data_IF_250568561359
#
_entry.id   IF_250568561359
#
_cell.length_a   1.000
_cell.length_b   1.000
_cell.length_c   1.000
_cell.angle_alpha   90.00
_cell.angle_beta   90.00
_cell.angle_gamma   90.00
#
_symmetry.space_group_name_H-M   'P 1'
#
loop_
_entity.id
_entity.type
_entity.pdbx_description
1 polymer ?
#
# COMPACT_ATOMS: atom_id res chain seq x y z
N UNK A 1 20.50 -16.39 -5.38
CA UNK A 1 20.42 -15.58 -6.42
C UNK A 1 19.99 -14.04 -6.10
N UNK A 2 21.29 -13.20 -6.73
CA UNK A 2 21.02 -12.01 -6.23
C UNK A 2 19.98 -11.60 -6.96
N UNK A 3 19.20 -10.76 -5.73
CA UNK A 3 18.32 -10.00 -6.31
C UNK A 3 18.70 -8.92 -6.79
N UNK A 4 17.74 -8.42 -7.66
CA UNK A 4 17.87 -7.49 -9.18
C UNK A 4 17.81 -6.06 -8.29
N UNK A 5 18.18 -5.31 -7.76
CA UNK A 5 18.24 -4.15 -7.23
C UNK A 5 18.13 -3.20 -8.72
N UNK A 6 16.76 -2.99 -9.02
CA UNK A 6 16.61 -1.94 -9.91
C UNK A 6 16.66 -0.02 -9.79
N UNK A 7 18.01 0.26 -9.71
CA UNK A 7 17.60 1.43 -9.23
C UNK A 7 17.41 2.49 -10.45
N UNK A 8 16.35 3.22 -9.93
CA UNK A 8 15.07 4.11 -10.51
C UNK A 8 16.09 5.29 -10.71
N UNK A 9 17.03 5.35 -11.86
CA UNK A 9 17.87 6.57 -12.09
C UNK A 9 16.63 6.90 -13.20
N UNK A 10 16.45 7.59 -13.87
CA UNK A 10 15.44 8.26 -14.60
C UNK A 10 16.27 8.24 -16.19
N UNK A 11 16.23 7.34 -16.99
CA UNK A 11 16.83 8.08 -18.38
C UNK A 11 15.83 9.10 -19.09
N UNK A 12 16.48 9.79 -19.44
CA UNK A 12 16.05 10.92 -20.24
C UNK A 12 15.19 10.55 -21.52
N UNK A 13 13.70 10.20 -21.31
CA UNK A 13 13.29 10.61 -22.89
C UNK A 13 12.12 9.51 -22.55
N UNK A 14 10.81 10.67 -21.72
CA UNK A 14 9.50 9.81 -21.73
C UNK A 14 8.46 11.98 -21.92
N UNK A 15 8.41 11.48 -23.37
CA UNK A 15 7.43 12.74 -23.32
C UNK A 15 6.11 13.14 -22.21
N UNK A 16 6.48 13.96 -21.63
CA UNK A 16 5.70 14.33 -20.44
C UNK A 16 4.21 14.25 -19.95
N UNK A 17 3.51 13.35 -19.89
CA UNK A 17 2.10 12.94 -20.11
C UNK A 17 1.13 13.82 -19.12
N UNK A 18 2.21 14.60 -18.72
CA UNK A 18 1.09 15.37 -17.80
C UNK A 18 1.12 16.80 -18.34
N UNK A 19 -0.36 17.79 -18.67
CA UNK A 19 -0.55 19.03 -19.04
C UNK A 19 0.30 20.12 -17.94
N UNK A 20 0.64 21.33 -18.81
CA UNK A 20 1.14 22.29 -18.52
C UNK A 20 2.02 23.01 -16.90
N UNK A 21 1.63 22.29 -16.13
CA UNK A 21 2.00 22.23 -14.56
C UNK A 21 2.58 21.39 -13.77
N UNK A 22 2.60 19.89 -14.72
CA UNK A 22 3.51 18.84 -14.59
C UNK A 22 3.64 18.37 -13.30
N UNK A 23 2.86 18.69 -12.18
CA UNK A 23 2.60 18.61 -10.97
C UNK A 23 1.45 17.28 -10.54
N UNK A 24 1.63 15.78 -9.99
CA UNK A 24 0.82 15.69 -9.15
C UNK A 24 0.44 15.94 -7.92
N UNK A 25 1.37 16.36 -7.08
CA UNK A 25 0.53 17.33 -5.83
C UNK A 25 1.47 19.03 -5.90
N UNK A 26 0.57 19.55 -5.52
CA UNK A 26 1.12 20.86 -5.21
C UNK A 26 1.81 21.26 -4.28
N UNK A 27 2.28 22.58 -4.02
CA UNK A 27 3.48 22.78 -2.71
C UNK A 27 2.91 22.47 -1.37
N UNK A 28 1.34 22.46 -1.00
CA UNK A 28 0.42 22.55 -0.09
C UNK A 28 0.49 21.04 0.35
N UNK A 29 0.13 20.03 -0.31
CA UNK A 29 0.38 18.55 -0.48
C UNK A 29 2.07 17.97 -0.08
N UNK A 30 2.66 18.71 -0.52
CA UNK A 30 4.38 18.40 -0.62
C UNK A 30 4.82 18.80 0.75
N UNK A 31 3.77 19.85 1.35
CA UNK A 31 4.30 20.27 2.58
C UNK A 31 4.20 19.78 3.51
N UNK A 32 2.70 19.26 3.63
CA UNK A 32 2.10 18.22 4.25
C UNK A 32 2.30 16.76 4.56
N UNK A 33 3.67 16.73 3.19
CA UNK A 33 3.51 15.31 3.22
C UNK A 33 5.17 15.28 4.17
N UNK A 34 6.39 16.50 3.61
CA UNK A 34 7.06 16.59 4.53
C UNK A 34 7.06 16.83 5.69
N UNK A 35 6.09 17.80 6.70
CA UNK A 35 5.91 17.43 8.02
C UNK A 35 5.59 16.49 8.34
N UNK A 36 4.20 15.14 8.00
CA UNK A 36 3.44 14.51 8.91
C UNK A 36 4.40 12.87 7.96
N UNK A 37 5.03 12.83 7.30
CA UNK A 37 5.99 11.56 7.00
C UNK A 37 6.85 11.26 7.91
N UNK A 38 6.81 9.66 8.53
CA UNK A 38 6.18 8.66 7.90
C UNK A 38 5.55 8.01 8.82
N UNK A 39 5.10 8.63 10.32
CA UNK A 39 4.68 8.63 10.78
C UNK A 39 3.40 8.67 11.50
N UNK A 40 2.42 9.93 10.77
CA UNK A 40 1.33 10.48 10.77
C UNK A 40 0.37 10.32 9.80
N UNK A 41 -0.84 9.45 9.45
CA UNK A 41 -1.33 9.52 8.60
C UNK A 41 -1.95 11.12 8.22
N UNK A 42 -2.40 11.70 6.92
CA UNK A 42 -2.37 12.97 6.37
C UNK A 42 -3.11 13.23 5.14
N UNK A 43 -3.80 13.70 4.73
CA UNK A 43 -4.50 13.94 3.44
C UNK A 43 -3.66 14.63 2.78
N UNK A 44 -3.88 14.80 1.43
CA UNK A 44 -3.15 14.96 0.13
C UNK A 44 -3.71 15.77 -0.76
N UNK A 45 -4.05 16.59 -1.41
CA UNK A 45 -4.67 16.89 -2.82
C UNK A 45 -3.89 16.59 -3.55
N UNK A 46 -4.77 15.83 -4.71
CA UNK A 46 -3.99 15.57 -6.16
C UNK A 46 -4.69 15.55 -7.75
N UNK A 47 -4.33 15.89 -8.71
CA UNK A 47 -4.71 16.15 -9.87
C UNK A 47 -4.72 14.89 -10.87
N UNK A 48 -4.57 13.64 -10.47
CA UNK A 48 -4.95 12.13 -10.90
C UNK A 48 -6.28 12.18 -11.04
N UNK A 49 -7.39 12.57 -10.67
CA UNK A 49 -8.58 12.02 -10.88
C UNK A 49 -9.42 12.04 -12.40
N UNK A 50 -8.39 13.31 -13.01
CA UNK A 50 -8.72 13.43 -14.49
C UNK A 50 -7.99 12.42 -15.37
N UNK A 51 -6.89 11.62 -14.80
CA UNK A 51 -5.56 11.65 -15.84
C UNK A 51 -6.16 10.73 -17.11
N UNK A 52 -5.60 10.77 -18.00
CA UNK A 52 -5.94 10.26 -19.15
C UNK A 52 -6.30 8.06 -19.42
N UNK A 53 -4.98 7.87 -18.67
CA UNK A 53 -4.61 6.37 -17.98
C UNK A 53 -5.06 5.96 -17.11
N UNK A 54 -6.09 6.47 -16.33
CA UNK A 54 -6.85 6.44 -14.86
C UNK A 54 -8.68 6.22 -15.19
N UNK A 55 -9.11 6.60 -16.48
CA UNK A 55 -10.57 6.48 -16.59
C UNK A 55 -10.56 4.98 -16.75
N UNK A 56 -12.20 4.47 -16.45
CA UNK A 56 -12.63 3.23 -16.55
C UNK A 56 -12.04 2.84 -18.18
N UNK A 57 -12.24 2.88 -19.15
CA UNK A 57 -11.85 1.86 -20.26
C UNK A 57 -10.29 1.73 -20.72
N UNK A 58 -9.57 2.87 -19.92
CA UNK A 58 -7.83 2.97 -19.97
C UNK A 58 -7.58 1.43 -18.88
N UNK A 59 -8.22 1.66 -17.90
CA UNK A 59 -8.19 0.15 -17.11
C UNK A 59 -8.74 -0.61 -17.45
N UNK A 60 -9.79 -1.04 -18.32
CA UNK A 60 -9.69 -2.47 -18.98
C UNK A 60 -9.00 -2.39 -19.74
N UNK A 61 -8.08 -2.27 -20.75
CA UNK A 61 -7.70 -1.81 -21.67
C UNK A 61 -6.46 -2.55 -20.88
N UNK A 62 -5.86 -1.69 -20.11
CA UNK A 62 -4.67 -2.35 -19.17
C UNK A 62 -4.82 -3.98 -18.07
N UNK A 63 -6.00 -3.95 -18.04
CA UNK A 63 -6.25 -5.21 -17.93
C UNK A 63 -6.01 -6.32 -18.82
N UNK A 64 -6.23 -5.96 -20.01
CA UNK A 64 -6.43 -6.53 -21.35
C UNK A 64 -4.85 -6.98 -21.51
N UNK A 65 -4.02 -6.19 -20.90
CA UNK A 65 -2.43 -6.60 -21.39
C UNK A 65 -1.61 -7.10 -20.02
N UNK A 66 -2.05 -7.02 -19.36
CA UNK A 66 -1.51 -7.38 -18.13
C UNK A 66 -1.17 -8.92 -17.76
N UNK A 67 -0.28 -9.35 -17.27
CA UNK A 67 -0.18 -10.58 -16.64
C UNK A 67 -1.43 -11.17 -15.82
N UNK A 68 -1.85 -12.00 -16.20
CA UNK A 68 -2.97 -12.79 -15.30
C UNK A 68 -2.78 -12.95 -13.97
N UNK A 69 -1.38 -13.06 -13.55
CA UNK A 69 -0.95 -13.20 -12.36
C UNK A 69 -1.06 -11.89 -11.35
N UNK A 70 -1.10 -10.87 -12.19
CA UNK A 70 -1.38 -9.69 -11.15
C UNK A 70 -2.77 -8.97 -11.52
N UNK A 71 -4.08 -9.90 -11.75
CA UNK A 71 -5.28 -9.61 -12.18
C UNK A 71 -5.59 -10.57 -10.69
N UNK A 72 -6.66 -9.86 -10.08
CA UNK A 72 -7.56 -10.49 -9.29
C UNK A 72 -8.91 -9.78 -9.71
N UNK A 73 -9.80 -10.60 -9.94
CA UNK A 73 -11.56 -9.81 -9.79
C UNK A 73 -12.68 -10.95 -9.22
N UNK A 74 -13.30 -10.79 -8.51
CA UNK A 74 -14.62 -11.48 -7.77
C UNK A 74 -15.98 -10.69 -7.76
N UNK A 75 -17.07 -11.53 -7.57
CA UNK A 75 -18.07 -11.19 -7.23
C UNK A 75 -18.01 -10.13 -5.57
N UNK A 76 -18.99 -9.29 -5.34
CA UNK A 76 -18.81 -8.88 -3.98
C UNK A 76 -19.39 -9.33 -3.04
N UNK A 77 -19.84 -10.12 -3.55
CA UNK A 77 -19.98 -11.31 -2.10
C UNK A 77 -18.95 -11.61 -0.65
N UNK A 78 -17.94 -11.09 -1.13
CA UNK A 78 -16.94 -11.44 0.15
C UNK A 78 -16.13 -9.71 0.16
N UNK A 79 -16.19 -9.43 1.20
CA UNK A 79 -14.96 -8.12 1.75
C UNK A 79 -13.93 -8.38 0.70
N UNK A 80 -12.96 -7.47 0.28
CA UNK A 80 -11.39 -7.23 -0.60
C UNK A 80 -10.59 -8.20 0.35
N UNK A 81 -9.44 -9.71 -0.02
CA UNK A 81 -9.08 -9.86 1.02
C UNK A 81 -8.72 -10.54 1.74
N UNK A 82 -10.56 -11.38 1.70
CA UNK A 82 -10.46 -12.33 3.12
C UNK A 82 -10.39 -13.64 2.34
N UNK A 83 -9.80 -14.41 2.85
CA UNK A 83 -9.65 -15.90 2.75
C UNK A 83 -10.99 -16.32 2.29
N UNK A 84 -11.24 -16.52 1.29
CA UNK A 84 -12.58 -17.57 0.62
C UNK A 84 -12.85 -17.75 -0.49
N UNK A 85 -13.53 -18.00 -1.40
CA UNK A 85 -13.72 -18.13 -2.73
C UNK A 85 -14.77 -17.56 -2.97
N UNK A 86 -14.87 -16.15 -3.22
CA UNK A 86 -15.82 -15.28 -3.96
C UNK A 86 -16.58 -15.92 -4.91
N UNK A 87 -17.58 -15.52 -5.63
CA UNK A 87 -18.43 -16.14 -6.68
C UNK A 87 -17.55 -15.61 -7.89
N UNK A 88 -17.38 -16.51 -9.18
CA UNK A 88 -16.57 -15.50 -10.51
C UNK A 88 -17.88 -14.51 -10.90
N UNK A 89 -17.02 -13.77 -11.23
CA UNK A 89 -18.37 -12.89 -12.22
C UNK A 89 -19.17 -13.21 -12.88
N UNK A 90 -18.39 -14.15 -13.76
CA UNK A 90 -19.21 -15.17 -15.12
C UNK A 90 -19.02 -14.20 -16.32
N UNK A 91 -18.09 -12.90 -16.24
CA UNK A 91 -17.90 -11.73 -17.24
C UNK A 91 -16.21 -11.52 -17.24
N UNK A 92 -15.79 -10.99 -18.66
CA UNK A 92 -14.24 -10.91 -18.97
C UNK A 92 -13.89 -9.77 -17.57
N UNK A 93 -12.54 -9.50 -17.20
CA UNK A 93 -12.35 -8.89 -16.70
C UNK A 93 -12.31 -7.37 -17.15
N UNK A 94 -12.53 -6.94 -18.22
CA UNK A 94 -12.94 -5.79 -18.68
C UNK A 94 -14.01 -5.30 -18.57
N UNK A 95 -15.29 -6.28 -19.05
CA UNK A 95 -16.48 -6.22 -18.80
C UNK A 95 -16.77 -5.62 -17.35
N UNK A 96 -16.20 -6.59 -16.21
CA UNK A 96 -15.70 -6.90 -15.23
C UNK A 96 -15.97 -4.85 -14.85
N UNK A 97 -14.89 -4.71 -15.49
CA UNK A 97 -14.29 -3.36 -14.76
C UNK A 97 -15.25 -2.18 -15.56
N UNK A 98 -15.54 -1.82 -17.06
CA UNK A 98 -16.63 -1.02 -17.95
C UNK A 98 -18.33 -0.87 -16.87
N UNK A 99 -18.37 -2.50 -16.09
CA UNK A 99 -19.69 -2.36 -15.16
C UNK A 99 -19.26 -2.46 -13.71
N UNK A 100 -18.75 -2.31 -13.55
CA UNK A 100 -18.09 -1.85 -11.97
C UNK A 100 -19.11 -1.40 -10.95
N UNK A 101 -20.37 -0.09 -11.81
CA UNK A 101 -20.94 0.47 -10.50
C UNK A 101 -22.17 -0.75 -10.91
N UNK A 102 -22.50 -1.66 -11.35
CA UNK A 102 -23.25 -2.39 -11.66
C UNK A 102 -23.42 -3.90 -11.19
N UNK A 103 -22.26 -4.26 -11.17
CA UNK A 103 -21.83 -5.40 -11.60
C UNK A 103 -21.72 -6.55 -10.16
N UNK A 104 -21.72 -5.69 -8.99
CA UNK A 104 -21.60 -6.04 -7.72
C UNK A 104 -20.21 -7.19 -7.15
N UNK A 105 -19.13 -6.17 -7.99
CA UNK A 105 -17.66 -6.98 -8.14
C UNK A 105 -16.39 -6.04 -7.54
N UNK A 106 -15.66 -6.83 -7.78
CA UNK A 106 -14.14 -5.27 -7.77
C UNK A 106 -13.20 -5.97 -8.32
N UNK A 107 -12.65 -5.60 -8.40
CA UNK A 107 -10.56 -5.77 -9.47
C UNK A 107 -9.52 -5.23 -8.53
N UNK A 108 -8.70 -6.10 -8.78
CA UNK A 108 -7.25 -5.28 -8.53
C UNK A 108 -6.46 -5.71 -9.55
N UNK A 109 -6.01 -4.24 -10.11
CA UNK A 109 -4.75 -4.67 -11.02
C UNK A 109 -3.64 -4.80 -10.12
N UNK A 110 -2.51 -5.41 -10.06
CA UNK A 110 -1.77 -5.59 -9.59
C UNK A 110 0.10 -4.92 -10.05
N UNK A 111 1.10 -4.09 -9.19
CA UNK A 111 2.42 -3.99 -9.97
C UNK A 111 2.03 -3.60 -11.08
N UNK A 112 0.97 -2.22 -11.88
CA UNK A 112 0.40 -1.47 -13.13
C UNK A 112 2.22 -1.14 -13.64
N UNK A 113 3.54 -1.11 -12.66
CA UNK A 113 4.81 -0.57 -13.32
C UNK A 113 5.08 -1.35 -14.27
N UNK A 114 4.70 -2.26 -14.72
CA UNK A 114 4.59 -3.67 -15.55
C UNK A 114 4.69 -3.13 -17.05
N UNK A 115 3.69 -2.25 -17.30
CA UNK A 115 3.19 -1.56 -18.22
C UNK A 115 3.98 -0.13 -18.15
N UNK A 116 4.93 0.20 -19.20
CA UNK A 116 5.89 1.31 -19.66
C UNK A 116 4.87 2.57 -19.02
N UNK A 117 3.93 2.72 -19.76
CA UNK A 117 3.51 3.99 -19.42
C UNK A 117 2.78 4.32 -17.98
N UNK A 118 2.28 2.92 -17.42
CA UNK A 118 2.11 3.35 -15.72
C UNK A 118 3.19 3.18 -15.37
N UNK A 119 4.52 2.50 -15.68
CA UNK A 119 5.65 2.82 -15.02
C UNK A 119 6.33 4.10 -15.15
N UNK A 120 6.30 4.57 -15.91
CA UNK A 120 6.63 6.71 -16.60
C UNK A 120 5.77 7.24 -15.40
N UNK A 121 4.63 7.23 -15.29
CA UNK A 121 3.48 8.08 -14.22
C UNK A 121 3.52 7.80 -13.17
N UNK A 122 4.31 6.50 -12.29
CA UNK A 122 4.31 6.19 -11.14
C UNK A 122 5.67 6.80 -10.59
N UNK A 123 6.87 6.64 -11.85
CA UNK A 123 7.88 7.33 -11.76
C UNK A 123 7.94 8.64 -11.78
N UNK A 124 7.20 9.11 -12.24
CA UNK A 124 6.84 11.05 -12.27
C UNK A 124 6.57 11.50 -10.67
N UNK A 125 5.44 10.90 -10.19
CA UNK A 125 4.62 10.93 -9.44
C UNK A 125 5.22 10.90 -8.19
N UNK A 126 6.04 9.93 -7.70
CA UNK A 126 7.06 9.47 -7.01
C UNK A 126 8.28 10.20 -6.37
N UNK A 127 8.66 10.84 -7.84
CA UNK A 127 9.92 12.22 -7.92
C UNK A 127 9.83 13.20 -7.22
N UNK A 128 8.73 13.71 -7.05
CA UNK A 128 8.10 14.69 -6.13
C UNK A 128 8.11 14.30 -4.91
N UNK A 129 8.02 13.41 -4.46
CA UNK A 129 8.03 13.32 -2.89
C UNK A 129 9.26 12.31 -2.29
N UNK A 130 10.06 12.01 -3.58
CA UNK A 130 11.53 11.06 -3.39
C UNK A 130 12.13 11.75 -2.47
N UNK A 131 12.61 13.09 -1.93
CA UNK A 131 13.80 13.87 -2.01
C UNK A 131 13.16 13.65 -0.07
N UNK A 132 12.22 13.86 0.16
CA UNK A 132 11.88 13.72 1.79
C UNK A 132 11.53 12.41 2.08
N UNK A 133 11.67 11.59 1.13
CA UNK A 133 11.26 10.21 1.76
C UNK A 133 13.24 9.46 1.61
N UNK A 134 13.96 9.79 0.95
CA UNK A 134 15.04 9.64 1.44
C UNK A 134 15.82 10.91 2.25
N UNK A 135 15.62 11.76 2.45
CA UNK A 135 16.08 12.56 3.76
C UNK A 135 15.81 11.72 5.38
N UNK A 136 14.31 11.18 5.14
CA UNK A 136 13.93 11.01 6.46
C UNK A 136 14.65 9.13 7.13
N UNK A 137 13.92 8.21 5.48
CA UNK A 137 13.70 7.11 5.99
C UNK A 137 14.69 6.57 4.83
N UNK A 138 16.24 6.69 4.52
CA UNK A 138 16.97 6.19 3.26
C UNK A 138 16.24 6.17 2.27
N UNK A 139 16.81 5.09 1.40
CA UNK A 139 16.65 5.13 0.05
C UNK A 139 14.84 4.50 -0.19
N UNK A 140 14.11 5.02 -1.52
CA UNK A 140 13.29 4.56 -1.80
C UNK A 140 13.29 3.30 -2.47
N UNK A 141 12.53 2.34 -2.36
CA UNK A 141 13.24 0.82 -3.02
C UNK A 141 11.83 0.10 -2.80
N UNK A 142 11.53 -0.49 -4.21
CA UNK A 142 10.53 -1.36 -4.40
C UNK A 142 9.36 -0.55 -4.83
N UNK A 143 8.78 0.29 -5.04
CA UNK A 143 7.95 1.26 -5.67
C UNK A 143 7.30 0.53 -6.43
N UNK A 144 5.80 0.33 -6.08
CA UNK A 144 4.35 -0.78 -6.65
C UNK A 144 3.59 -0.24 -6.99
N UNK A 145 2.36 -0.38 -7.88
CA UNK A 145 1.00 0.12 -8.35
C UNK A 145 0.23 -0.49 -7.93
N UNK A 146 -0.87 -0.01 -7.05
CA UNK A 146 -1.92 -1.28 -7.26
C UNK A 146 -3.50 -0.30 -8.32
N UNK A 147 -4.06 -0.84 -8.55
CA UNK A 147 -5.12 0.14 -8.86
C UNK A 147 -6.87 -1.01 -8.37
N UNK A 148 -7.32 -0.17 -7.11
CA UNK A 148 -8.60 -1.02 -7.02
C UNK A 148 -10.11 -0.47 -7.36
N UNK A 149 -10.73 -1.65 -8.10
CA UNK A 149 -11.64 -0.95 -8.89
C UNK A 149 -12.85 -1.94 -7.90
N UNK A 150 -13.76 -1.23 -7.27
CA UNK A 150 -14.87 -1.57 -6.48
C UNK A 150 -16.48 -0.97 -6.64
N UNK A 151 -17.04 -2.15 -6.54
CA UNK A 151 -19.03 -1.76 -6.74
C UNK A 151 -19.35 -1.13 -5.50
N UNK A 152 -20.60 -0.40 -5.52
CA UNK A 152 -20.76 0.45 -4.62
C UNK A 152 -20.25 -0.35 -3.01
N UNK A 153 -20.45 0.26 -1.65
CA UNK A 153 -20.57 -0.20 -0.15
C UNK A 153 -19.29 -1.34 -0.13
N UNK A 154 -18.11 -1.94 -1.16
CA UNK A 154 -17.22 -2.75 -0.63
C UNK A 154 -16.41 -2.30 0.24
N UNK A 155 -15.98 -3.48 1.31
CA UNK A 155 -15.30 -3.72 2.44
C UNK A 155 -13.88 -3.98 2.25
N UNK A 156 -12.40 -3.20 2.60
CA UNK A 156 -11.04 -3.49 2.81
C UNK A 156 -11.17 -4.53 4.29
N UNK A 157 -10.93 -5.58 4.54
CA UNK A 157 -10.99 -5.94 5.97
C UNK A 157 -9.89 -5.32 6.88
N UNK A 158 -9.32 -5.48 7.94
CA UNK A 158 -9.09 -5.05 8.75
C UNK A 158 -7.69 -5.52 8.85
N UNK A 159 -6.56 -4.88 8.61
CA UNK A 159 -4.93 -5.52 7.66
C UNK A 159 -4.22 -4.02 7.98
N UNK A 160 -2.85 -4.91 8.02
CA UNK A 160 -1.87 -3.55 7.96
C UNK A 160 -0.99 -4.48 6.74
N UNK A 161 -0.40 -3.22 6.29
CA UNK A 161 0.81 -3.25 5.41
C UNK A 161 2.47 -3.09 5.42
N UNK A 162 3.16 -3.53 5.42
CA UNK A 162 4.90 -3.27 5.41
C UNK A 162 5.54 -2.28 4.67
N UNK A 163 4.81 -1.67 3.56
CA UNK A 163 5.17 -0.63 2.84
C UNK A 163 4.48 0.49 3.19
N UNK A 164 5.07 1.67 3.24
CA UNK A 164 4.75 3.02 2.75
C UNK A 164 3.59 2.62 1.66
N UNK A 165 2.54 3.65 2.10
CA UNK A 165 1.68 4.02 1.05
C UNK A 165 0.90 5.03 0.91
N UNK A 166 0.63 5.64 -0.27
CA UNK A 166 -0.03 6.87 -0.78
C UNK A 166 -1.66 5.95 -1.11
N UNK A 167 -2.61 6.23 -0.88
CA UNK A 167 -3.67 5.30 -1.48
C UNK A 167 -4.54 7.09 -2.24
N UNK A 168 -4.32 7.06 -3.21
CA UNK A 168 -5.16 8.29 -4.26
C UNK A 168 -6.51 7.64 -4.52
N UNK A 169 -7.63 8.76 -4.38
CA UNK A 169 -8.67 8.41 -4.87
C UNK A 169 -9.64 8.91 -6.07
N UNK A 170 -9.72 8.14 -7.25
CA UNK A 170 -9.85 8.88 -8.54
C UNK A 170 -11.15 8.93 -8.78
N UNK A 171 -11.91 8.20 -8.39
CA UNK A 171 -13.72 8.37 -8.53
C UNK A 171 -14.06 7.67 -7.46
N UNK A 172 -15.23 8.44 -6.99
CA UNK A 172 -16.11 7.92 -5.53
C UNK A 172 -15.56 8.08 -4.59
N UNK A 173 -16.20 7.65 -3.35
CA UNK A 173 -15.25 8.23 -2.14
C UNK A 173 -15.12 6.94 -0.85
N UNK A 174 -14.40 7.15 -0.28
CA UNK A 174 -14.22 5.82 0.65
C UNK A 174 -13.60 6.85 2.16
N UNK A 175 -14.12 5.62 3.38
CA UNK A 175 -13.55 6.17 4.59
C UNK A 175 -12.54 5.05 4.81
N UNK A 176 -11.16 5.40 5.24
CA UNK A 176 -10.25 4.48 6.16
C UNK A 176 -10.25 5.27 7.38
N UNK A 177 -10.65 3.78 7.99
CA UNK A 177 -10.37 3.85 9.70
C UNK A 177 -8.84 3.47 9.57
N UNK A 178 -7.83 3.95 10.43
CA UNK A 178 -6.26 3.99 10.76
C UNK A 178 -5.97 3.88 12.19
N UNK A 179 -5.23 2.88 12.85
CA UNK A 179 -4.77 3.01 13.84
C UNK A 179 -3.38 3.11 14.11
N UNK A 180 -2.61 4.05 15.25
CA UNK A 180 -1.62 3.96 15.78
C UNK A 180 -0.54 2.61 15.55
N UNK A 181 0.30 3.08 14.43
CA UNK A 181 1.42 1.59 14.23
C UNK A 181 1.97 1.48 14.66
N UNK A 182 2.44 0.09 15.52
CA UNK A 182 3.41 -0.55 16.06
C UNK A 182 2.45 -0.67 17.59
N UNK A 183 1.53 -0.25 17.94
CA UNK A 183 0.50 -0.31 19.26
C UNK A 183 -0.14 -1.39 19.29
N UNK A 184 0.29 -2.31 20.31
CA UNK A 184 0.22 -4.00 20.76
C UNK A 184 -1.37 -3.66 20.52
N UNK A 185 -2.02 -3.05 21.43
CA UNK A 185 -3.59 -3.30 21.18
C UNK A 185 -4.27 -3.61 20.21
N UNK A 186 -3.93 -3.01 19.13
CA UNK A 186 -4.28 -2.72 18.02
C UNK A 186 -3.90 -3.86 16.94
N UNK A 187 -2.57 -4.16 16.63
CA UNK A 187 -1.83 -5.67 16.71
C UNK A 187 -0.53 -5.96 17.69
N UNK A 188 -0.65 -7.12 17.84
CA UNK A 188 0.48 -7.19 18.68
C UNK A 188 1.91 -7.88 18.31
N UNK A 189 2.55 -7.60 18.58
CA UNK A 189 3.80 -7.71 18.86
C UNK A 189 4.25 -9.22 17.95
N UNK A 190 3.52 -10.09 18.03
CA UNK A 190 3.24 -11.54 17.80
C UNK A 190 2.64 -11.62 16.50
N UNK A 191 1.90 -11.48 15.95
CA UNK A 191 1.57 -10.68 14.82
C UNK A 191 2.62 -10.38 13.48
N UNK A 192 2.85 -9.07 14.20
CA UNK A 192 3.76 -8.34 13.43
C UNK A 192 5.41 -9.70 13.67
N UNK A 193 5.63 -9.77 14.22
CA UNK A 193 6.70 -10.96 14.10
C UNK A 193 6.55 -12.08 12.98
N UNK A 194 4.59 -13.16 13.40
CA UNK A 194 4.32 -14.08 12.52
C UNK A 194 4.31 -13.09 10.79
N UNK A 195 4.17 -12.19 10.70
CA UNK A 195 3.72 -11.74 9.32
C UNK A 195 5.07 -11.49 8.76
N UNK A 196 6.28 -11.20 9.51
CA UNK A 196 7.52 -10.83 8.73
C UNK A 196 8.18 -11.83 8.35
N UNK A 197 7.49 -13.21 8.67
CA UNK A 197 8.60 -14.64 8.66
C UNK A 197 6.54 -15.57 7.96
N UNK A 198 6.47 -14.70 6.63
CA UNK A 198 5.27 -15.46 6.29
C UNK A 198 3.96 -15.58 6.45
N UNK A 199 3.63 -15.04 7.85
CA UNK A 199 2.02 -15.03 7.91
C UNK A 199 1.42 -14.13 7.60
N UNK A 200 0.15 -13.83 7.74
CA UNK A 200 -0.97 -13.14 6.92
C UNK A 200 -0.78 -11.76 7.37
N UNK A 201 -1.20 -11.05 6.27
CA UNK A 201 -1.63 -9.41 7.17
C UNK A 201 -3.08 -9.20 7.23
N UNK A 202 -3.76 -10.12 7.39
CA UNK A 202 -5.28 -9.95 8.32
C UNK A 202 -5.25 -9.74 9.62
N UNK A 203 -5.78 -8.98 10.37
CA UNK A 203 -5.98 -8.61 11.36
C UNK A 203 -7.05 -9.11 12.27
N UNK A 204 -7.39 -9.54 13.39
CA UNK A 204 -8.48 -9.91 13.75
C UNK A 204 -9.46 -8.56 14.31
N UNK A 205 -10.64 -8.02 13.87
CA UNK A 205 -11.51 -7.36 14.70
C UNK A 205 -11.65 -7.49 15.69
N UNK A 206 -11.61 -6.45 16.44
CA UNK A 206 -12.41 -5.68 18.13
C UNK A 206 -13.92 -5.07 17.98
N UNK A 207 -14.30 -5.44 18.41
CA UNK A 207 -15.48 -4.48 18.76
C UNK A 207 -15.15 -3.22 19.30
N UNK A 208 -14.62 -3.06 20.82
CA UNK A 208 -13.94 -2.17 21.19
C UNK A 208 -12.91 -1.21 20.46
N UNK A 209 -12.30 -1.70 19.34
CA UNK A 209 -11.85 -0.81 18.95
C UNK A 209 -12.29 0.32 17.90
N UNK A 210 -14.03 -0.20 17.90
CA UNK A 210 -14.95 0.98 16.72
C UNK A 210 -14.53 2.23 17.11
N UNK A 211 -13.94 2.98 18.08
CA UNK A 211 -14.41 4.92 18.25
C UNK A 211 -12.11 4.62 18.67
N UNK A 212 -11.58 4.05 18.69
CA UNK A 212 -10.28 4.39 18.81
C UNK A 212 -9.11 4.43 17.53
N UNK A 213 -9.88 4.31 16.39
CA UNK A 213 -9.46 4.75 14.82
C UNK A 213 -9.60 5.82 14.36
N UNK A 214 -8.59 6.65 13.97
CA UNK A 214 -8.85 7.82 13.37
C UNK A 214 -9.89 7.66 12.06
N UNK A 215 -10.98 8.05 11.95
CA UNK A 215 -11.45 7.44 10.07
C UNK A 215 -11.13 8.81 9.42
N UNK A 216 -10.55 8.55 8.40
CA UNK A 216 -10.73 9.69 7.27
C UNK A 216 -11.45 9.90 6.05
N UNK A 217 -12.28 10.26 5.15
CA UNK A 217 -13.30 10.22 3.93
C UNK A 217 -11.87 10.73 3.21
N UNK A 218 -11.89 10.21 2.38
CA UNK A 218 -11.30 10.68 0.88
C UNK A 218 -11.88 10.53 -0.09
N UNK A 219 -12.03 11.63 -1.07
CA UNK A 219 -12.99 11.81 -2.74
C UNK A 219 -12.03 12.02 -3.51
N UNK A 220 -12.51 12.04 -4.87
CA UNK A 220 -11.63 12.34 -5.69
C UNK A 220 -11.17 13.65 -5.62
N UNK A 221 -9.66 13.22 -6.06
CA UNK A 221 -8.74 14.58 -6.07
C UNK A 221 -8.22 14.45 -4.73
N UNK A 222 -8.87 13.71 -3.39
CA UNK A 222 -7.67 13.63 -2.58
C UNK A 222 -7.24 12.04 -2.49
N UNK A 223 -5.63 11.83 -1.75
CA UNK A 223 -4.86 11.01 -1.32
C UNK A 223 -4.99 11.18 0.10
N UNK A 224 -4.61 9.43 0.91
CA UNK A 224 -4.07 9.35 2.25
C UNK A 224 -2.81 9.10 2.20
N UNK A 225 -2.08 9.21 2.95
CA UNK A 225 -0.68 8.67 3.78
C UNK A 225 -1.23 7.56 4.51
N UNK A 226 -0.66 6.34 4.71
CA UNK A 226 -0.41 5.14 5.23
C UNK A 226 0.61 4.75 6.18
N UNK A 227 0.77 5.17 7.15
CA UNK A 227 2.03 4.82 7.79
C UNK A 227 2.27 2.78 7.58
N UNK A 228 3.84 2.84 7.01
CA UNK A 228 4.10 1.34 7.64
C UNK A 228 3.80 1.06 8.44
N UNK A 229 2.67 -0.35 8.23
CA UNK A 229 2.46 -1.64 9.81
C UNK A 229 1.18 -0.86 10.57
N UNK A 230 0.93 -0.34 10.08
CA UNK A 230 -0.24 1.07 10.50
C UNK A 230 -2.03 0.34 10.24
N UNK A 231 -2.29 -0.62 11.14
CA UNK A 231 -3.61 -1.55 10.89
C UNK A 231 -4.36 -0.67 10.58
N UNK A 232 -5.27 -0.70 9.84
CA UNK A 232 -6.34 -0.22 8.90
C UNK A 232 -7.44 -0.88 8.23
N UNK A 233 -8.70 -0.37 7.83
CA UNK A 233 -9.43 -0.76 7.41
C UNK A 233 -10.37 0.24 6.38
N UNK A 234 -11.10 -0.18 5.63
CA UNK A 234 -11.79 0.77 4.24
C UNK A 234 -13.45 0.57 3.99
N UNK A 235 -14.00 1.04 3.81
CA UNK A 235 -15.03 1.02 3.58
C UNK A 235 -15.53 1.72 2.63
N UNK A 236 -16.35 1.65 1.31
CA UNK A 236 -16.27 2.42 0.17
C UNK A 236 -17.73 3.33 0.17
N UNK A 237 -17.49 4.33 -0.22
CA UNK A 237 -19.08 5.53 -0.75
C UNK A 237 -19.89 4.93 -1.09
N UNK A 238 -21.19 5.28 -1.33
CA UNK A 238 -22.33 4.95 -2.58
C UNK A 238 -22.62 4.79 -3.51
N UNK A 239 -21.50 5.24 -4.32
CA UNK A 239 -20.99 5.03 -6.08
C UNK A 239 -19.74 3.90 -6.04
N UNK A 240 -19.48 3.77 -7.08
CA UNK A 240 -18.18 2.72 -7.66
C UNK A 240 -16.99 3.76 -7.43
N UNK A 241 -16.17 2.91 -7.05
CA UNK A 241 -14.61 3.34 -6.08
C UNK A 241 -13.46 2.89 -7.12
N UNK A 242 -13.06 3.69 -7.49
CA UNK A 242 -11.37 3.66 -8.32
C UNK A 242 -10.27 4.29 -7.17
N UNK A 243 -9.07 3.53 -6.79
CA UNK A 243 -8.27 4.35 -6.48
C UNK A 243 -6.95 4.07 -6.67
N UNK A 244 -5.79 4.71 -6.94
CA UNK A 244 -4.34 4.07 -7.05
C UNK A 244 -3.71 4.47 -5.93
N UNK A 245 -3.42 3.11 -5.47
CA UNK A 245 -2.16 2.92 -4.19
C UNK A 245 -1.16 2.92 -5.15
N UNK A 246 -0.08 3.51 -4.00
CA UNK A 246 1.55 3.75 -4.47
C UNK A 246 2.39 3.29 -3.27
N UNK A 247 2.79 1.99 -3.52
CA UNK A 247 3.30 1.77 -2.72
C UNK A 247 4.79 1.60 -2.88
N UNK A 248 5.98 1.83 -1.42
CA UNK A 248 7.25 1.69 -1.27
C UNK A 248 7.80 1.24 0.10
N UNK A 249 9.10 0.56 -0.38
CA UNK A 249 9.76 0.34 0.99
C UNK A 249 11.31 1.06 1.19
N UNK A 250 11.66 1.51 2.54
CA UNK A 250 12.96 2.09 3.17
C UNK A 250 13.30 1.57 3.34
N UNK A 251 15.09 2.11 3.51
CA UNK A 251 16.11 1.50 4.86
C UNK A 251 15.45 1.30 5.64
N UNK A 252 14.92 2.22 6.62
CA UNK A 252 13.81 2.20 7.65
C UNK A 252 13.24 0.71 8.04
N UNK A 253 12.22 1.00 6.90
CA UNK A 253 10.95 -0.11 7.08
C UNK A 253 11.53 -1.65 7.15
N UNK A 254 12.84 -1.65 5.92
CA UNK A 254 13.62 -2.65 6.14
C UNK A 254 13.94 -3.69 7.28
N UNK A 255 14.99 -2.22 7.61
CA UNK A 255 15.48 -2.43 9.51
C UNK A 255 14.15 -2.46 10.30
N UNK A 256 12.89 -2.12 10.29
CA UNK A 256 11.83 -2.38 11.01
C UNK A 256 11.14 -3.85 11.24
N UNK A 257 11.02 -4.50 9.91
CA UNK A 257 11.25 -6.03 9.53
C UNK A 257 12.17 -6.90 9.84
N UNK A 258 13.45 -6.73 9.57
CA UNK A 258 14.46 -7.76 10.04
C UNK A 258 14.27 -7.59 11.85
N UNK A 259 14.23 -6.42 12.43
CA UNK A 259 13.67 -6.03 13.95
C UNK A 259 13.09 -7.04 14.57
N UNK A 260 11.87 -7.69 13.57
CA UNK A 260 10.38 -8.09 14.05
C UNK A 260 10.88 -9.40 13.36
N UNK A 261 11.63 -10.18 12.81
CA UNK A 261 12.35 -11.34 12.30
C UNK A 261 13.44 -11.67 13.35
N UNK A 262 13.82 -10.57 14.06
CA UNK A 262 14.96 -11.07 15.50
C UNK A 262 14.17 -11.46 16.43
N UNK A 263 13.31 -10.77 16.79
CA UNK A 263 12.74 -10.41 18.14
C UNK A 263 11.37 -12.12 18.37
N UNK A 264 11.12 -12.17 16.76
CA UNK A 264 10.28 -14.04 16.62
C UNK A 264 11.60 -14.85 17.30
N UNK A 265 12.75 -15.00 16.79
CA UNK A 265 13.91 -15.68 17.50
C UNK A 265 14.43 -16.16 18.53
N UNK A 266 14.25 -14.68 19.57
CA UNK A 266 14.45 -14.32 21.02
C UNK A 266 13.18 -14.63 21.23
N UNK A 267 12.29 -14.20 21.12
CA UNK A 267 10.48 -15.10 21.91
C UNK A 267 10.43 -16.53 21.61
N UNK A 268 10.62 -17.46 20.34
CA UNK A 268 11.13 -18.66 20.39
C UNK A 268 12.43 -19.29 21.14
N UNK A 269 13.09 -18.60 21.71
CA UNK A 269 13.79 -19.01 23.32
C UNK A 269 13.83 -19.08 24.65
N UNK A 270 12.73 -18.34 24.52
CA UNK A 270 11.46 -17.95 25.93
C UNK A 270 11.71 -16.72 26.23
N UNK A 271 12.11 -15.91 25.66
CA UNK A 271 12.75 -14.59 26.22
C UNK A 271 11.63 -13.56 25.74
N UNK A 272 11.37 -12.28 25.94
CA UNK A 272 10.38 -11.74 25.88
C UNK A 272 10.94 -10.31 25.29
N UNK A 273 11.36 -9.72 23.86
CA UNK A 273 12.21 -8.96 23.78
C UNK A 273 11.07 -7.70 23.27
N UNK A 274 11.91 -6.49 23.66
CA UNK A 274 11.14 -5.20 23.38
C UNK A 274 10.91 -4.89 22.01
N UNK A 275 9.42 -4.34 21.54
CA UNK A 275 9.15 -4.11 20.46
C UNK A 275 10.31 -3.17 19.65
N UNK A 276 10.14 -3.18 18.37
CA UNK A 276 11.35 -2.20 17.47
C UNK A 276 10.52 -0.77 17.73
N UNK A 277 11.58 0.34 17.83
CA UNK A 277 11.56 1.45 17.77
C UNK A 277 10.53 1.95 16.56
N UNK A 278 10.25 2.78 16.44
CA UNK A 278 9.05 3.09 15.30
C UNK A 278 10.30 4.78 14.96
N UNK A 279 10.03 5.00 13.95
CA UNK A 279 11.00 6.54 13.44
C UNK A 279 10.76 7.81 14.55
N UNK A 280 11.71 8.23 14.56
CA UNK A 280 13.04 8.13 14.61
C UNK A 280 14.35 7.41 14.49
N UNK A 281 13.33 6.02 15.71
CA UNK A 281 14.38 5.21 16.45
C UNK A 281 14.76 4.86 15.23
N UNK A 282 16.38 4.08 15.66
CA UNK A 282 16.82 2.82 14.49
C UNK A 282 16.46 1.64 15.25
N UNK A 283 16.86 0.39 14.58
CA UNK A 283 16.94 -0.63 14.97
C UNK A 283 18.26 -1.42 14.48
N UNK A 284 18.95 -0.80 14.05
CA UNK A 284 20.07 -1.58 13.07
C UNK A 284 20.76 -2.38 13.82
N UNK A 285 21.28 -2.60 15.46
CA UNK A 285 21.69 -4.13 15.94
C UNK A 285 20.81 -4.98 16.07
N UNK A 286 19.29 -5.00 16.16
CA UNK A 286 18.32 -6.07 15.33
C UNK A 286 18.58 -6.78 14.09
N UNK A 287 18.86 -5.88 13.40
CA UNK A 287 18.32 -5.74 11.84
C UNK A 287 19.37 -6.17 11.46
N UNK A 288 20.95 -6.11 11.78
CA UNK A 288 22.08 -6.54 12.23
C UNK A 288 22.06 -8.57 12.25
N UNK A 289 21.86 -8.49 13.34
CA UNK A 289 21.80 -9.71 13.93
C UNK A 289 21.05 -11.07 12.90
N UNK A 290 19.66 -10.42 12.69
CA UNK A 290 18.84 -11.19 12.10
C UNK A 290 19.29 -11.38 10.65
N UNK A 291 19.92 -10.13 9.74
CA UNK A 291 20.76 -10.18 8.56
C UNK A 291 21.83 -11.56 8.80
N UNK A 292 22.82 -11.25 9.58
CA UNK A 292 23.69 -12.54 9.97
C UNK A 292 23.11 -13.72 10.32
N UNK A 293 22.03 -14.39 11.09
CA UNK A 293 21.08 -15.19 11.13
C UNK A 293 20.67 -15.92 10.21
N UNK A 294 20.14 -15.08 8.96
CA UNK A 294 19.56 -15.60 7.68
C UNK A 294 20.58 -16.02 6.72
N UNK A 295 21.78 -15.59 7.18
CA UNK A 295 22.77 -15.40 5.96
C UNK A 295 23.18 -16.85 6.29
N UNK A 296 23.23 -17.09 8.01
CA UNK A 296 23.78 -18.35 8.42
C UNK A 296 22.78 -19.44 7.86
N UNK A 297 21.54 -19.25 7.61
CA UNK A 297 20.28 -20.11 7.82
C UNK A 297 19.75 -20.43 8.83
N UNK A 298 19.96 -19.82 10.54
CA UNK A 298 19.58 -20.21 11.51
C UNK A 298 18.66 -19.32 11.98
N UNK A 299 17.55 -18.45 10.87
CA UNK A 299 16.43 -18.21 11.25
C UNK A 299 15.06 -18.97 11.49
N UNK A 300 15.37 -20.59 10.89
CA UNK A 300 14.38 -21.42 11.16
C UNK A 300 12.87 -21.02 10.43
N UNK A 301 13.50 -20.65 9.19
CA UNK A 301 11.83 -20.33 8.26
C UNK A 301 12.52 -21.05 6.75
#
# INVERSE_FOLDING_TARGET
>A
MMDNIQDFRGTDTADSVLEEDGTVFNDAARAAFAANYPETPHSLPHQLHTHHLLTLDALADLAGIMQESSIEYNRGDLPIGVDGKPGATGMSIQDTIRHIATSNSWAVLKNIEQVPAYQALLASLLSEIQPEIEAKTGAMLRPQGFIFISSPHAVTPYHFDPEHNILLQLKGSKVMTQFPAGDPVFAADTVHESYHSGGARELTWQEKFADQGTAIAIAAGEALFVPVMAPHFVRNGPESSISLSITWRSDWSFEEADARGFNRIIRKAGITPAAPARWPGSNASKAYAYRVLRKLRLTGV
#
